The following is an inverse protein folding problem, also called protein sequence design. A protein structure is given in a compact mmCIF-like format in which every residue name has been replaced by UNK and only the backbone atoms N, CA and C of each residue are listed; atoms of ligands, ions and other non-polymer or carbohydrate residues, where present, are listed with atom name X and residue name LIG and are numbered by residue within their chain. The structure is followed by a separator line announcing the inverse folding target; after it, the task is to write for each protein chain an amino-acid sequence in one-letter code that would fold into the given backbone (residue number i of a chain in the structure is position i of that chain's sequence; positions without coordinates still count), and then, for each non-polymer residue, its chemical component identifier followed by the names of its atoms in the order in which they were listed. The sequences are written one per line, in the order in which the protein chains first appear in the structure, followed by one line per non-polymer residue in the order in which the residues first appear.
data_IF_235804391209
#
_entry.id   IF_235804391209
#
_cell.length_a   1.000
_cell.length_b   1.000
_cell.length_c   1.000
_cell.angle_alpha   90.00
_cell.angle_beta   90.00
_cell.angle_gamma   90.00
#
_symmetry.space_group_name_H-M   'P 1'
#
loop_
_entity.id
_entity.type
_entity.pdbx_description
1 polymer ?
#
# COMPACT_ATOMS: atom_id res chain seq x y z
N UNK A 1 -62.24 -51.13 13.06
CA UNK A 1 -63.95 -50.91 13.72
C UNK A 1 -63.25 -49.38 13.20
N UNK A 2 -64.33 -48.84 12.15
CA UNK A 2 -63.77 -48.17 10.71
C UNK A 2 -65.04 -47.04 10.92
N UNK A 3 -64.65 -45.59 11.36
CA UNK A 3 -65.80 -44.55 11.72
C UNK A 3 -66.15 -44.17 10.79
N UNK A 4 -67.35 -43.83 9.75
CA UNK A 4 -67.72 -43.01 8.63
C UNK A 4 -67.66 -41.41 9.11
N UNK A 5 -67.23 -40.58 8.54
CA UNK A 5 -67.77 -39.36 9.02
C UNK A 5 -68.78 -38.93 7.61
N UNK A 6 -69.94 -38.51 8.62
CA UNK A 6 -70.71 -37.62 7.41
C UNK A 6 -70.32 -36.40 6.93
N UNK A 7 -70.05 -36.71 5.24
CA UNK A 7 -69.35 -35.53 4.12
C UNK A 7 -71.25 -34.83 4.38
N UNK A 8 -70.97 -33.83 5.12
CA UNK A 8 -72.62 -32.44 4.51
C UNK A 8 -71.73 -32.22 3.34
N UNK A 9 -72.92 -32.18 2.03
CA UNK A 9 -72.20 -31.84 0.83
C UNK A 9 -73.64 -30.65 0.40
N UNK A 10 -73.20 -29.81 1.49
CA UNK A 10 -72.71 -28.08 1.68
C UNK A 10 -72.08 -27.77 1.11
N UNK A 11 -72.02 -27.28 -0.35
CA UNK A 11 -71.49 -26.73 -1.49
C UNK A 11 -70.26 -25.34 -1.13
N UNK A 12 -69.05 -24.91 0.17
CA UNK A 12 -69.00 -24.04 0.46
C UNK A 12 -68.34 -22.91 -0.73
N UNK A 13 -67.95 -23.37 -1.77
CA UNK A 13 -67.82 -23.09 -2.90
C UNK A 13 -68.71 -22.52 -3.68
N UNK A 14 -69.75 -22.07 -3.62
CA UNK A 14 -70.35 -21.83 -4.75
C UNK A 14 -69.91 -20.18 -5.27
N UNK A 15 -69.65 -20.14 -6.35
CA UNK A 15 -69.46 -18.36 -7.00
C UNK A 15 -71.02 -17.75 -6.89
N UNK A 16 -70.75 -16.44 -6.67
CA UNK A 16 -71.74 -15.84 -6.45
C UNK A 16 -72.28 -15.57 -8.08
N UNK A 17 -73.67 -15.31 -8.13
CA UNK A 17 -74.97 -15.22 -9.66
C UNK A 17 -74.35 -13.89 -9.91
N UNK A 18 -73.86 -14.48 -11.62
CA UNK A 18 -73.25 -13.77 -12.29
C UNK A 18 -72.03 -13.16 -12.09
N UNK A 19 -71.63 -14.32 -11.20
CA UNK A 19 -69.45 -13.47 -11.07
C UNK A 19 -68.99 -13.90 -12.28
N UNK A 20 -69.37 -14.70 -13.23
CA UNK A 20 -68.69 -15.09 -14.77
C UNK A 20 -69.32 -13.92 -15.93
N UNK A 21 -70.22 -13.61 -15.76
CA UNK A 21 -70.83 -12.35 -16.18
C UNK A 21 -69.98 -11.03 -16.51
N UNK A 22 -69.64 -10.48 -15.93
CA UNK A 22 -68.61 -9.77 -15.88
C UNK A 22 -66.96 -9.88 -15.26
N UNK A 23 -66.73 -10.91 -15.63
CA UNK A 23 -65.40 -11.62 -15.57
C UNK A 23 -64.47 -11.63 -16.89
N UNK A 24 -64.81 -11.38 -18.16
CA UNK A 24 -64.36 -11.25 -19.50
C UNK A 24 -64.27 -9.73 -19.55
N UNK A 25 -64.80 -8.45 -19.11
CA UNK A 25 -64.99 -6.94 -18.99
C UNK A 25 -63.82 -6.88 -18.06
N UNK A 26 -64.04 -7.46 -17.07
CA UNK A 26 -62.75 -6.99 -16.35
C UNK A 26 -61.67 -7.52 -16.58
N UNK A 27 -60.90 -8.54 -17.05
CA UNK A 27 -59.97 -9.01 -17.54
C UNK A 27 -59.28 -8.02 -18.33
N UNK A 28 -60.13 -7.81 -19.85
CA UNK A 28 -59.86 -6.79 -20.60
C UNK A 28 -59.34 -5.23 -20.64
N UNK A 29 -60.34 -5.00 -19.17
CA UNK A 29 -59.99 -3.54 -19.09
C UNK A 29 -58.77 -3.81 -18.12
N UNK A 30 -58.51 -4.64 -17.59
CA UNK A 30 -57.65 -4.82 -17.01
C UNK A 30 -55.58 -5.35 -17.56
N UNK A 31 -56.13 -5.60 -18.76
CA UNK A 31 -55.30 -5.86 -20.16
C UNK A 31 -55.00 -4.69 -20.58
N UNK A 32 -55.81 -3.87 -20.65
CA UNK A 32 -55.59 -2.56 -21.84
C UNK A 32 -55.33 -1.52 -20.75
N UNK A 33 -55.17 -1.54 -19.43
CA UNK A 33 -54.86 -0.73 -18.51
C UNK A 33 -53.51 -0.78 -18.00
N UNK A 34 -52.74 -2.34 -18.36
CA UNK A 34 -51.45 -2.15 -18.07
C UNK A 34 -50.57 -1.98 -18.94
N UNK A 35 -51.32 -1.89 -20.73
CA UNK A 35 -50.78 -1.82 -21.76
C UNK A 35 -50.53 -0.05 -21.69
N UNK A 36 -51.17 0.42 -20.83
CA UNK A 36 -51.30 2.15 -20.91
C UNK A 36 -50.28 2.94 -19.64
N UNK A 37 -49.78 1.67 -19.36
CA UNK A 37 -49.19 1.85 -17.82
C UNK A 37 -47.87 3.04 -18.68
N UNK A 38 -48.08 4.72 -18.17
CA UNK A 38 -47.15 5.85 -18.53
C UNK A 38 -45.68 5.14 -17.93
N UNK A 39 -45.35 4.56 -18.92
CA UNK A 39 -43.66 4.41 -18.88
C UNK A 39 -43.21 6.09 -18.48
N UNK A 40 -42.83 6.32 -17.47
CA UNK A 40 -42.20 7.31 -16.59
C UNK A 40 -40.82 7.34 -17.23
N UNK A 41 -40.20 8.31 -18.29
CA UNK A 41 -39.16 8.17 -18.25
C UNK A 41 -37.96 8.20 -17.25
N UNK A 42 -37.46 7.49 -16.83
CA UNK A 42 -36.96 7.32 -15.18
C UNK A 42 -35.77 8.14 -16.47
N UNK A 43 -35.36 9.04 -15.58
CA UNK A 43 -34.03 10.33 -16.46
C UNK A 43 -33.17 9.39 -15.26
N UNK A 44 -32.62 8.45 -16.18
CA UNK A 44 -31.07 7.87 -15.61
C UNK A 44 -29.94 8.97 -16.37
N UNK A 45 -29.44 9.57 -15.35
CA UNK A 45 -28.66 10.44 -15.27
C UNK A 45 -27.13 10.15 -15.66
N UNK A 46 -26.70 10.19 -17.04
CA UNK A 46 -25.22 9.17 -17.52
C UNK A 46 -24.09 9.90 -16.26
N UNK A 47 -24.04 9.42 -15.34
CA UNK A 47 -23.39 10.02 -14.30
C UNK A 47 -21.91 9.15 -14.41
N UNK A 48 -22.01 8.17 -15.24
CA UNK A 48 -20.98 7.30 -15.33
C UNK A 48 -19.40 7.72 -15.73
N UNK A 49 -19.83 9.12 -16.79
CA UNK A 49 -18.50 9.52 -17.32
C UNK A 49 -17.03 10.29 -16.45
N UNK A 50 -17.79 11.33 -15.43
CA UNK A 50 -17.19 11.86 -14.37
C UNK A 50 -16.49 11.18 -13.39
N UNK A 51 -16.72 9.61 -13.52
CA UNK A 51 -16.03 8.79 -12.41
C UNK A 51 -14.66 8.52 -12.64
N UNK A 52 -14.44 8.67 -14.45
CA UNK A 52 -13.13 8.60 -14.55
C UNK A 52 -11.63 9.62 -14.84
N UNK A 53 -12.50 11.20 -15.03
CA UNK A 53 -11.69 12.23 -14.65
C UNK A 53 -11.53 12.36 -13.08
N UNK A 54 -12.40 11.98 -12.20
CA UNK A 54 -11.80 12.26 -10.68
C UNK A 54 -10.96 10.84 -10.15
N UNK A 55 -11.12 9.47 -10.83
CA UNK A 55 -9.91 8.68 -10.33
C UNK A 55 -8.33 9.19 -10.81
N UNK A 56 -8.51 9.67 -12.25
CA UNK A 56 -7.34 10.18 -12.72
C UNK A 56 -6.22 11.29 -11.39
N UNK A 57 -7.36 12.08 -11.32
CA UNK A 57 -6.73 13.32 -10.31
C UNK A 57 -6.46 12.99 -9.35
N UNK A 58 -7.52 12.19 -8.41
CA UNK A 58 -7.13 10.97 -6.68
C UNK A 58 -5.71 10.54 -7.18
N UNK A 59 -5.47 9.56 -8.76
CA UNK A 59 -4.09 9.07 -8.36
C UNK A 59 -2.70 10.18 -8.43
N UNK A 60 -2.83 11.25 -9.39
CA UNK A 60 -1.93 12.17 -9.21
C UNK A 60 -1.85 12.93 -8.27
N UNK A 61 -2.99 13.44 -7.06
CA UNK A 61 -2.70 13.85 -6.42
C UNK A 61 -2.23 12.61 -5.33
N UNK A 62 -2.76 11.75 -5.13
CA UNK A 62 -1.99 10.57 -4.32
C UNK A 62 -0.73 10.32 -4.44
N UNK A 63 -0.16 10.27 -5.57
CA UNK A 63 1.29 9.60 -6.00
C UNK A 63 1.95 11.02 -5.80
N UNK A 64 1.41 12.47 -5.78
CA UNK A 64 2.39 13.32 -5.84
C UNK A 64 2.48 13.43 -4.02
N UNK A 65 1.48 13.12 -3.43
CA UNK A 65 1.64 13.09 -1.74
C UNK A 65 2.39 12.24 -1.24
N UNK A 66 2.32 10.94 -1.98
CA UNK A 66 3.67 9.74 -1.49
C UNK A 66 4.75 9.93 -1.67
N UNK A 67 4.90 10.51 -3.06
CA UNK A 67 6.50 10.99 -3.47
C UNK A 67 7.11 11.89 -1.89
N UNK A 68 5.87 13.03 -1.54
CA UNK A 68 6.66 13.88 -0.26
C UNK A 68 7.07 13.72 0.99
N UNK A 69 6.21 12.04 0.87
CA UNK A 69 6.47 11.61 2.28
C UNK A 69 7.72 10.66 2.13
N UNK A 70 8.20 9.80 1.49
CA UNK A 70 9.74 9.71 1.00
C UNK A 70 10.51 10.68 0.92
N UNK A 71 10.73 11.40 1.71
CA UNK A 71 12.05 12.34 1.66
C UNK A 71 13.05 11.96 2.64
N UNK A 72 14.03 11.08 1.88
CA UNK A 72 14.97 10.38 2.04
C UNK A 72 15.57 10.48 3.72
N UNK A 73 15.79 9.46 4.21
CA UNK A 73 15.90 9.93 5.57
C UNK A 73 17.57 10.25 5.62
N UNK A 74 17.76 11.09 5.85
CA UNK A 74 19.65 11.57 5.64
C UNK A 74 19.69 10.24 6.44
N UNK A 75 21.37 10.02 5.88
CA UNK A 75 21.76 8.90 6.73
C UNK A 75 22.48 9.23 7.88
N UNK A 76 22.40 8.69 9.05
CA UNK A 76 22.82 9.44 10.29
C UNK A 76 24.19 9.38 10.20
N UNK A 77 25.04 10.25 10.23
CA UNK A 77 26.33 10.40 9.82
C UNK A 77 27.11 9.20 11.19
N UNK A 78 26.62 9.00 11.91
CA UNK A 78 26.68 7.32 12.60
C UNK A 78 26.72 6.48 11.87
N UNK A 79 25.61 5.76 11.50
CA UNK A 79 25.38 5.17 10.66
C UNK A 79 26.69 4.99 9.68
N UNK A 80 27.11 5.95 8.50
CA UNK A 80 28.67 6.24 8.24
C UNK A 80 29.93 5.46 8.79
N UNK A 81 29.80 6.44 9.97
CA UNK A 81 31.09 6.05 10.57
C UNK A 81 30.97 4.63 10.99
N UNK A 82 29.89 4.02 11.66
CA UNK A 82 30.10 2.57 12.05
C UNK A 82 30.26 1.30 11.00
N UNK A 83 29.54 1.69 9.23
CA UNK A 83 29.42 1.19 8.64
C UNK A 83 31.24 1.13 7.86
N UNK A 84 32.29 2.37 7.86
CA UNK A 84 33.31 2.08 7.13
C UNK A 84 34.38 1.87 8.84
N UNK A 85 33.86 2.00 9.65
CA UNK A 85 34.71 0.89 10.67
C UNK A 85 34.22 -0.73 11.01
N UNK A 86 33.49 -1.32 10.53
CA UNK A 86 32.99 -2.43 9.90
C UNK A 86 34.44 -2.96 9.04
N UNK A 87 34.03 -2.41 7.58
CA UNK A 87 34.64 -2.27 6.67
C UNK A 87 36.03 -1.43 5.95
N UNK A 88 37.08 -1.76 6.86
CA UNK A 88 38.71 -1.27 6.61
C UNK A 88 38.68 -1.15 5.33
N UNK A 89 38.50 -2.21 4.31
CA UNK A 89 38.84 -1.97 2.72
C UNK A 89 38.20 -0.76 2.13
N UNK A 90 37.31 -0.10 2.81
CA UNK A 90 36.86 1.01 2.55
C UNK A 90 37.42 2.46 2.89
N UNK A 91 38.12 2.60 3.63
CA UNK A 91 38.63 3.43 4.43
C UNK A 91 40.09 3.42 3.94
N UNK A 92 40.74 2.16 3.51
CA UNK A 92 41.60 1.79 2.51
C UNK A 92 41.41 2.21 1.12
N UNK A 93 40.69 3.11 0.76
CA UNK A 93 40.55 2.62 -1.09
C UNK A 93 40.82 4.08 -1.64
N UNK A 94 41.57 4.41 -2.37
CA UNK A 94 42.33 5.19 -3.09
C UNK A 94 41.22 6.22 -3.18
N UNK A 95 40.05 6.38 -3.39
CA UNK A 95 39.29 7.40 -3.41
C UNK A 95 38.83 8.25 -1.95
N UNK A 96 38.76 7.37 -1.17
CA UNK A 96 39.10 8.06 0.42
C UNK A 96 40.12 8.58 0.79
N UNK A 97 41.45 7.49 0.59
CA UNK A 97 42.08 8.10 0.63
C UNK A 97 42.90 9.89 0.06
N UNK A 98 42.35 9.87 -1.03
CA UNK A 98 42.55 11.10 -1.81
C UNK A 98 41.62 12.84 -1.61
N UNK A 99 40.35 12.09 -0.85
CA UNK A 99 39.00 12.84 -0.17
C UNK A 99 39.71 13.38 0.87
N UNK A 100 40.95 12.90 1.74
CA UNK A 100 41.62 13.75 2.89
C UNK A 100 42.67 14.77 2.75
N UNK A 101 42.41 15.97 2.99
CA UNK A 101 43.25 16.78 2.37
C UNK A 101 44.25 17.09 3.60
N UNK A 102 45.48 18.14 3.66
CA UNK A 102 46.08 18.45 4.79
C UNK A 102 45.96 18.90 5.97
N UNK A 103 44.85 19.78 5.75
CA UNK A 103 44.19 19.95 6.78
C UNK A 103 43.49 18.81 7.92
N UNK A 104 42.82 18.05 7.12
CA UNK A 104 42.25 17.15 8.06
C UNK A 104 43.26 16.26 8.90
N UNK A 105 44.43 16.10 7.85
CA UNK A 105 45.45 15.12 8.54
C UNK A 105 46.28 16.18 9.81
N UNK A 106 46.14 17.49 9.78
CA UNK A 106 46.92 17.90 10.70
C UNK A 106 45.51 18.09 11.70
N UNK A 107 44.57 17.97 12.13
CA UNK A 107 43.90 17.85 12.66
C UNK A 107 43.92 16.56 13.82
N UNK A 108 44.19 15.33 12.47
CA UNK A 108 44.47 13.72 13.15
C UNK A 108 45.60 13.96 13.88
N UNK A 109 46.65 14.37 13.49
CA UNK A 109 47.87 14.61 14.15
C UNK A 109 47.53 15.05 15.43
N UNK A 110 46.80 16.10 15.72
CA UNK A 110 46.44 16.63 17.18
C UNK A 110 45.54 15.89 17.72
N UNK A 111 44.72 15.08 17.28
CA UNK A 111 43.63 14.45 18.15
C UNK A 111 44.52 13.21 18.92
N UNK A 112 45.69 12.55 18.43
CA UNK A 112 46.45 11.59 18.62
C UNK A 112 47.90 11.56 19.67
N UNK A 113 47.31 10.84 21.18
CA UNK A 113 48.61 11.41 21.79
C UNK A 113 49.78 10.75 21.94
N UNK A 114 50.42 11.26 20.87
CA UNK A 114 51.88 10.65 20.62
C UNK A 114 52.45 9.90 22.36
N UNK A 115 52.49 9.00 22.38
CA UNK A 115 53.38 8.08 23.86
C UNK A 115 54.50 7.90 23.21
N UNK A 116 55.69 7.97 23.31
CA UNK A 116 57.05 6.95 23.23
C UNK A 116 56.69 5.65 23.29
N UNK A 117 56.15 5.11 24.34
CA UNK A 117 55.95 3.72 24.74
C UNK A 117 55.25 2.56 24.00
N UNK A 118 53.92 3.39 23.28
CA UNK A 118 53.11 2.98 22.29
C UNK A 118 53.22 2.74 20.44
N UNK A 119 54.28 3.92 20.50
CA UNK A 119 54.82 3.50 19.42
C UNK A 119 56.25 2.48 19.40
N UNK A 120 56.87 2.73 20.43
CA UNK A 120 58.16 1.21 20.40
C UNK A 120 57.41 0.45 20.50
N UNK A 121 56.02 0.02 20.92
CA UNK A 121 55.31 -1.27 21.08
C UNK A 121 54.79 -1.83 19.62
N UNK A 122 54.44 -0.48 19.07
CA UNK A 122 53.67 -0.61 17.49
C UNK A 122 54.91 -0.93 16.63
N UNK A 123 55.97 -0.33 16.76
CA UNK A 123 57.19 -0.36 15.98
C UNK A 123 57.89 -2.27 15.96
N UNK A 124 57.94 -2.69 17.26
CA UNK A 124 58.09 -3.63 17.43
C UNK A 124 57.40 -5.37 16.86
N UNK A 125 55.92 -4.99 17.29
CA UNK A 125 54.93 -5.78 16.91
C UNK A 125 54.48 -5.88 15.32
N UNK A 126 54.70 -4.90 14.79
CA UNK A 126 53.83 -4.37 13.41
C UNK A 126 55.07 -4.33 12.47
N UNK A 127 56.63 -3.83 12.49
CA UNK A 127 57.50 -3.80 11.77
C UNK A 127 58.45 -5.30 12.27
N UNK A 128 58.78 -6.14 11.37
CA UNK A 128 59.50 -6.75 11.34
C UNK A 128 60.93 -6.74 11.38
N UNK A 129 61.84 -5.96 12.58
CA UNK A 129 62.67 -5.37 12.80
C UNK A 129 64.50 -6.01 12.82
N UNK A 130 64.07 -7.70 13.19
CA UNK A 130 65.08 -8.77 12.61
C UNK A 130 65.74 -8.67 11.42
N UNK A 131 64.77 -8.49 10.12
CA UNK A 131 65.34 -8.47 8.80
C UNK A 131 66.42 -7.37 8.86
N UNK A 132 66.09 -5.88 9.73
CA UNK A 132 66.55 -4.58 9.29
C UNK A 132 67.87 -4.54 9.93
N UNK A 133 67.92 -5.33 11.17
CA UNK A 133 69.43 -5.76 12.42
C UNK A 133 70.09 -6.40 11.74
N UNK A 134 69.95 -7.31 11.08
CA UNK A 134 70.68 -8.57 10.90
C UNK A 134 71.94 -7.93 9.77
N UNK A 135 71.97 -6.96 8.74
CA UNK A 135 72.88 -6.49 8.30
C UNK A 135 74.05 -5.61 8.62
#
# INVERSE_FOLDING_TARGET
MSTKIPFKKDTLFKTPESYFDSFDDRLMSKIEENNNSKKTPTKKYKLSYYSGIAATIALVIGSSLYYKQHKNEKIQNEAIINYIEYNPAIALSPEFIEAFDEQDIKELEQSIPLNQQQINEYVLSSIDLEYYISD
#
